data_IF_237523680821
#
_entry.id   IF_237523680821
#
_cell.length_a   1.000
_cell.length_b   1.000
_cell.length_c   1.000
_cell.angle_alpha   90.00
_cell.angle_beta   90.00
_cell.angle_gamma   90.00
#
_symmetry.space_group_name_H-M   'P 1'
#
loop_
_entity.id
_entity.type
_entity.pdbx_description
1 polymer ?
#
# COMPACT_ATOMS: atom_id res chain seq x y z
N UNK A 1 0.17 32.85 -53.79
CA UNK A 1 1.29 32.09 -52.66
C UNK A 1 1.43 33.79 -51.73
N UNK A 2 1.72 34.86 -52.21
CA UNK A 2 2.00 36.01 -51.36
C UNK A 2 0.56 36.82 -50.65
N UNK A 3 -0.09 36.68 -51.31
CA UNK A 3 -1.48 37.21 -51.03
C UNK A 3 -2.01 36.68 -49.83
N UNK A 4 -2.22 35.02 -50.11
CA UNK A 4 -2.31 34.39 -48.89
C UNK A 4 -2.09 34.50 -47.62
N UNK A 5 -0.51 35.39 -47.66
CA UNK A 5 0.48 34.91 -46.38
C UNK A 5 -0.34 36.53 -46.30
N UNK A 6 -0.37 37.70 -46.48
CA UNK A 6 -0.64 39.05 -46.41
C UNK A 6 -1.96 38.84 -45.56
N UNK A 7 -2.73 38.19 -46.07
CA UNK A 7 -4.24 38.15 -45.75
C UNK A 7 -4.22 37.62 -44.20
N UNK A 8 -3.04 36.15 -44.10
CA UNK A 8 -3.20 35.84 -42.80
C UNK A 8 -2.57 36.24 -41.70
N UNK A 9 -1.54 36.88 -42.40
CA UNK A 9 -1.10 37.75 -41.12
C UNK A 9 -2.22 39.85 -40.75
N UNK A 10 -2.96 39.61 -41.94
CA UNK A 10 -3.70 40.85 -41.48
C UNK A 10 -4.79 39.70 -40.53
N UNK A 11 -5.36 38.91 -40.53
CA UNK A 11 -6.38 38.22 -39.97
C UNK A 11 -5.58 37.98 -38.48
N UNK A 12 -4.51 37.47 -38.70
CA UNK A 12 -3.64 37.53 -37.62
C UNK A 12 -3.34 38.62 -36.15
N UNK A 13 -3.13 39.89 -37.09
CA UNK A 13 -3.24 40.84 -36.29
C UNK A 13 -4.80 41.52 -35.76
N UNK A 14 -5.63 41.43 -36.82
CA UNK A 14 -6.69 41.87 -36.19
C UNK A 14 -7.41 40.76 -34.70
N UNK A 15 -7.24 39.92 -35.08
CA UNK A 15 -7.32 39.03 -33.88
C UNK A 15 -6.53 38.88 -32.73
N UNK A 16 -5.35 38.91 -32.59
CA UNK A 16 -4.69 39.41 -31.40
C UNK A 16 -4.78 40.89 -30.84
N UNK A 17 -5.38 41.66 -31.39
CA UNK A 17 -6.20 43.01 -31.40
C UNK A 17 -7.35 42.69 -30.19
N UNK A 18 -7.86 42.22 -31.24
CA UNK A 18 -9.29 41.66 -30.34
C UNK A 18 -9.41 41.35 -29.17
N UNK A 19 -8.20 40.08 -29.37
CA UNK A 19 -7.54 39.88 -27.86
C UNK A 19 -7.55 39.66 -26.71
N UNK A 20 -6.33 41.02 -27.29
CA UNK A 20 -5.73 41.96 -26.06
C UNK A 20 -6.44 42.90 -26.04
N UNK A 21 -7.61 43.66 -26.37
CA UNK A 21 -8.82 44.19 -26.32
C UNK A 21 -9.59 43.97 -25.16
N UNK A 22 -10.09 42.78 -25.43
CA UNK A 22 -10.97 42.21 -24.30
C UNK A 22 -10.34 41.17 -23.20
N UNK A 23 -9.64 40.75 -23.60
CA UNK A 23 -8.82 40.29 -22.23
C UNK A 23 -8.54 41.34 -21.35
N UNK A 24 -8.11 42.82 -22.29
CA UNK A 24 -7.95 43.80 -21.05
C UNK A 24 -6.57 43.71 -20.20
N UNK A 25 -5.56 42.87 -20.95
CA UNK A 25 -4.26 42.99 -20.41
C UNK A 25 -3.17 43.83 -19.69
N UNK A 26 -3.70 45.13 -20.53
CA UNK A 26 -2.83 45.98 -20.40
C UNK A 26 -3.58 46.87 -18.59
N UNK A 27 -4.53 46.56 -18.30
CA UNK A 27 -5.42 46.40 -16.98
C UNK A 27 -4.61 45.69 -16.05
N UNK A 28 -4.57 44.62 -16.66
CA UNK A 28 -4.26 43.63 -15.28
C UNK A 28 -2.67 43.56 -15.33
N UNK A 29 -1.96 44.42 -16.06
CA UNK A 29 -0.53 44.50 -15.51
C UNK A 29 -0.49 45.73 -14.96
N UNK A 30 -0.84 46.77 -15.03
CA UNK A 30 -1.35 47.71 -14.04
C UNK A 30 -0.49 47.45 -12.59
N UNK A 31 0.34 47.96 -11.92
CA UNK A 31 0.88 47.71 -10.63
C UNK A 31 -0.12 48.47 -9.67
N UNK A 32 -1.25 48.14 -9.31
CA UNK A 32 -1.97 48.47 -8.25
C UNK A 32 -1.27 47.84 -7.15
N UNK A 33 -0.52 49.06 -6.38
CA UNK A 33 -0.14 49.01 -5.33
C UNK A 33 -0.18 48.15 -3.97
N UNK A 34 -1.31 47.03 -4.14
CA UNK A 34 -2.02 46.06 -3.59
C UNK A 34 -1.41 44.94 -3.48
N UNK A 35 -0.65 44.55 -4.42
CA UNK A 35 0.82 43.25 -4.76
C UNK A 35 1.86 43.55 -4.21
N UNK A 36 2.59 43.17 -2.93
CA UNK A 36 3.59 42.88 -3.00
C UNK A 36 4.56 41.76 -3.89
N UNK A 37 5.36 42.10 -4.62
CA UNK A 37 6.00 40.91 -5.66
C UNK A 37 7.18 40.99 -4.64
N UNK A 38 7.61 39.40 -4.30
CA UNK A 38 9.00 39.43 -3.21
C UNK A 38 9.55 38.82 -3.97
N UNK A 39 11.07 38.30 -3.78
CA UNK A 39 11.47 37.40 -4.57
C UNK A 39 12.08 36.17 -3.67
N UNK A 40 11.48 34.99 -4.48
CA UNK A 40 12.05 33.70 -3.62
C UNK A 40 13.02 33.31 -3.77
N UNK A 41 13.66 33.35 -2.81
CA UNK A 41 15.24 32.17 -2.86
C UNK A 41 14.69 30.70 -2.72
N UNK A 42 14.85 30.14 -3.75
CA UNK A 42 14.66 28.99 -3.46
C UNK A 42 15.59 27.94 -2.97
N UNK A 43 16.82 28.23 -2.46
CA UNK A 43 17.81 27.53 -1.69
C UNK A 43 17.37 27.67 0.13
N UNK A 44 16.91 28.68 0.57
CA UNK A 44 16.51 28.98 1.59
C UNK A 44 14.88 28.24 1.81
N UNK A 45 14.06 28.29 0.66
CA UNK A 45 12.85 27.53 0.89
C UNK A 45 13.15 25.92 1.13
N UNK A 46 13.71 25.69 0.04
CA UNK A 46 14.33 24.06 0.31
C UNK A 46 14.73 23.62 1.33
N UNK A 47 15.68 24.28 2.18
CA UNK A 47 16.15 24.25 3.37
C UNK A 47 14.87 24.26 4.97
N UNK A 48 14.64 25.61 4.44
CA UNK A 48 13.11 24.90 5.14
C UNK A 48 12.08 24.04 5.39
N UNK A 49 11.90 23.47 3.88
CA UNK A 49 11.33 22.71 3.83
C UNK A 49 11.77 21.04 4.33
N UNK A 50 13.10 21.13 3.99
CA UNK A 50 13.69 19.80 5.04
C UNK A 50 13.66 19.96 6.38
N UNK A 51 13.72 20.86 7.14
CA UNK A 51 14.04 21.33 8.32
C UNK A 51 12.25 20.89 8.87
N UNK A 52 11.35 21.16 8.51
CA UNK A 52 9.94 20.95 8.15
C UNK A 52 9.60 19.67 8.27
N UNK A 53 9.80 18.89 7.35
CA UNK A 53 10.07 17.23 7.15
C UNK A 53 11.06 17.13 8.02
N UNK A 54 11.69 16.78 8.72
CA UNK A 54 12.52 16.27 9.45
C UNK A 54 12.04 16.36 10.66
N UNK A 55 11.26 17.59 11.36
CA UNK A 55 10.43 17.59 12.35
C UNK A 55 9.54 16.90 12.66
N UNK A 56 8.64 16.74 11.72
CA UNK A 56 7.69 15.94 11.06
C UNK A 56 7.38 14.70 11.26
N UNK A 57 8.87 14.22 10.74
CA UNK A 57 9.37 12.90 10.65
C UNK A 57 9.89 12.31 12.17
N UNK A 58 10.48 13.15 13.27
CA UNK A 58 11.28 13.38 14.36
C UNK A 58 9.91 12.96 15.49
N UNK A 59 8.90 13.46 15.29
CA UNK A 59 7.73 13.37 15.83
C UNK A 59 6.61 12.64 15.77
N UNK A 60 6.93 11.77 14.61
CA UNK A 60 6.14 10.48 14.06
C UNK A 60 6.92 9.34 14.76
N UNK A 61 8.25 9.53 14.48
CA UNK A 61 9.15 8.32 15.46
C UNK A 61 9.15 8.16 16.81
N UNK A 62 9.55 9.32 17.54
CA UNK A 62 8.88 9.65 18.89
C UNK A 62 7.14 9.17 19.27
N UNK A 63 6.65 9.20 18.49
CA UNK A 63 5.49 8.62 18.95
C UNK A 63 5.22 6.85 18.72
N UNK A 64 6.03 6.59 17.41
CA UNK A 64 5.85 4.96 17.22
C UNK A 64 6.71 4.48 18.24
N UNK A 65 7.88 5.16 18.92
CA UNK A 65 9.22 4.27 19.79
C UNK A 65 8.16 4.30 21.18
N UNK A 66 7.16 4.96 21.75
CA UNK A 66 6.16 5.20 22.52
C UNK A 66 5.20 3.93 22.91
N UNK A 67 4.45 3.98 21.37
CA UNK A 67 4.08 2.44 21.36
C UNK A 67 5.17 1.15 21.64
N UNK A 68 6.14 1.56 21.46
CA UNK A 68 6.77 -0.01 20.76
C UNK A 68 7.67 -0.37 21.95
N UNK A 69 7.82 0.93 22.89
CA UNK A 69 8.83 0.47 24.37
C UNK A 69 7.36 0.29 25.45
N UNK A 70 6.47 0.43 25.08
CA UNK A 70 5.13 0.11 26.05
C UNK A 70 4.57 -1.36 26.03
N UNK A 71 4.43 -2.10 24.56
CA UNK A 71 4.44 -3.13 24.43
C UNK A 71 5.53 -4.29 24.05
N UNK A 72 6.32 -3.93 23.99
CA UNK A 72 7.65 -4.89 25.11
C UNK A 72 7.69 -4.55 26.69
N UNK A 73 7.72 -3.82 27.12
CA UNK A 73 7.49 -4.10 28.86
C UNK A 73 6.48 -5.11 28.68
N UNK A 74 4.96 -4.51 27.79
CA UNK A 74 3.74 -5.68 28.96
C UNK A 74 4.09 -6.93 28.34
N UNK A 75 4.60 -7.11 26.82
CA UNK A 75 5.07 -8.61 26.81
C UNK A 75 5.61 -9.01 27.05
N UNK A 76 6.69 -8.77 27.97
CA UNK A 76 7.96 -9.00 29.18
C UNK A 76 7.04 -9.85 30.25
N UNK A 77 6.06 -9.24 30.80
CA UNK A 77 5.48 -9.01 32.10
C UNK A 77 4.18 -10.29 31.73
N UNK A 78 3.88 -10.06 30.60
CA UNK A 78 3.06 -10.73 30.48
C UNK A 78 2.35 -12.61 30.72
N UNK A 79 1.48 -12.79 31.93
CA UNK A 79 1.55 -14.08 32.24
C UNK A 79 0.48 -14.72 31.03
N UNK A 80 1.08 -15.32 30.36
CA UNK A 80 0.20 -16.47 29.23
C UNK A 80 -0.86 -17.15 30.40
N UNK A 81 -2.40 -17.57 29.21
CA UNK A 81 -3.27 -18.06 29.84
C UNK A 81 -3.70 -19.09 29.07
N UNK A 82 -4.05 -20.33 29.06
CA UNK A 82 -4.18 -21.52 28.64
C UNK A 82 -5.38 -22.15 27.83
N UNK A 83 -6.36 -21.45 28.87
CA UNK A 83 -7.84 -21.93 29.12
C UNK A 83 -9.14 -21.41 28.04
N UNK A 84 -10.31 -22.36 27.90
CA UNK A 84 -11.31 -22.10 27.13
C UNK A 84 -12.12 -21.14 28.06
N UNK A 85 -11.66 -21.09 29.55
CA UNK A 85 -12.35 -20.42 30.83
C UNK A 85 -12.36 -19.36 30.62
N UNK A 86 -11.78 -18.15 29.65
CA UNK A 86 -11.26 -17.22 29.61
C UNK A 86 -12.63 -16.51 29.36
N UNK A 87 -12.99 -15.62 30.14
CA UNK A 87 -14.17 -14.43 30.50
C UNK A 87 -13.90 -13.45 29.67
N UNK A 88 -14.30 -13.78 27.95
CA UNK A 88 -14.53 -12.64 26.47
C UNK A 88 -15.03 -11.54 27.57
N UNK A 89 -15.63 -11.05 28.56
CA UNK A 89 -16.04 -10.12 29.23
C UNK A 89 -14.80 -8.96 29.55
N UNK A 90 -13.61 -9.52 29.98
CA UNK A 90 -12.64 -8.86 30.38
C UNK A 90 -11.71 -8.25 29.38
N UNK A 91 -12.02 -8.68 28.50
CA UNK A 91 -11.21 -7.99 27.22
C UNK A 91 -12.23 -7.44 26.76
N UNK A 92 -12.06 -5.69 26.81
CA UNK A 92 -12.46 -4.57 26.16
C UNK A 92 -12.32 -4.48 24.61
N UNK A 93 -12.43 -5.04 23.57
CA UNK A 93 -12.23 -4.21 22.54
C UNK A 93 -13.37 -4.17 21.74
N UNK A 94 -13.27 -2.97 20.79
CA UNK A 94 -13.91 -2.61 19.81
C UNK A 94 -13.64 -3.34 18.63
N UNK A 95 -14.68 -4.79 18.16
CA UNK A 95 -14.37 -5.36 17.26
C UNK A 95 -15.11 -4.44 15.84
N UNK A 96 -14.53 -3.74 14.86
CA UNK A 96 -15.25 -2.80 13.64
C UNK A 96 -15.72 -3.99 12.89
N UNK A 97 -15.09 -5.45 12.68
CA UNK A 97 -15.74 -6.41 11.71
C UNK A 97 -17.54 -7.15 12.43
N UNK A 98 -17.26 -6.71 13.16
CA UNK A 98 -18.25 -7.57 13.85
C UNK A 98 -19.21 -6.28 14.54
N UNK A 99 -18.89 -5.12 14.42
CA UNK A 99 -19.77 -3.95 14.86
C UNK A 99 -20.51 -3.36 13.97
N UNK A 100 -21.40 -4.31 13.08
CA UNK A 100 -22.95 -3.96 12.85
C UNK A 100 -23.84 -3.94 13.63
N UNK A 101 -23.83 -4.73 14.90
CA UNK A 101 -24.88 -5.01 15.65
C UNK A 101 -25.17 -4.10 17.23
N UNK A 102 -23.94 -3.73 17.39
CA UNK A 102 -23.70 -3.67 19.13
C UNK A 102 -23.45 -2.01 19.60
N UNK A 103 -22.35 -1.48 18.48
CA UNK A 103 -22.46 0.76 18.82
C UNK A 103 -23.02 1.17 17.96
N UNK A 104 -23.73 1.81 18.30
CA UNK A 104 -24.68 2.94 17.55
C UNK A 104 -23.18 4.19 18.02
N UNK A 105 -22.59 3.70 18.95
CA UNK A 105 -21.41 5.17 19.68
C UNK A 105 -21.13 5.41 18.09
N UNK A 106 -21.85 6.57 17.55
CA UNK A 106 -21.22 7.64 16.52
C UNK A 106 -20.09 7.98 16.46
N UNK A 107 -19.37 7.68 15.56
CA UNK A 107 -18.62 8.37 15.24
C UNK A 107 -18.73 9.78 14.62
N UNK A 108 -17.76 10.80 14.82
CA UNK A 108 -18.30 12.06 14.50
C UNK A 108 -16.73 12.18 12.97
N UNK A 109 -17.56 12.81 12.07
CA UNK A 109 -16.82 13.22 10.48
C UNK A 109 -15.36 13.95 10.90
N UNK A 110 -14.25 13.42 10.98
CA UNK A 110 -12.63 14.12 11.23
C UNK A 110 -12.35 14.18 9.92
N UNK A 111 -11.80 15.91 9.64
CA UNK A 111 -11.29 16.36 8.16
C UNK A 111 -9.94 15.36 7.64
N UNK A 112 -9.07 15.12 9.00
CA UNK A 112 -8.02 14.66 9.07
C UNK A 112 -8.25 12.97 8.22
N UNK A 113 -9.42 12.33 9.08
CA UNK A 113 -8.81 10.64 8.59
C UNK A 113 -10.22 10.79 7.45
N UNK A 114 -10.66 12.12 7.36
CA UNK A 114 -11.97 11.38 6.40
C UNK A 114 -12.82 10.91 6.23
N UNK A 115 -13.10 10.10 7.55
CA UNK A 115 -14.74 9.15 7.74
C UNK A 115 -14.47 9.54 9.39
N UNK A 116 -15.84 8.66 9.85
CA UNK A 116 -16.46 8.89 11.00
C UNK A 116 -15.66 8.32 12.00
N UNK A 117 -14.83 8.79 13.39
CA UNK A 117 -14.37 8.02 13.97
C UNK A 117 -14.39 8.21 15.59
N UNK A 118 -14.34 7.43 16.15
CA UNK A 118 -14.25 7.90 17.40
C UNK A 118 -13.14 7.60 18.24
N UNK A 119 -12.74 8.84 18.75
CA UNK A 119 -11.57 9.30 19.30
C UNK A 119 -11.61 8.52 20.80
N UNK A 120 -12.64 8.08 21.70
CA UNK A 120 -12.43 7.45 23.01
C UNK A 120 -11.79 6.13 22.85
N UNK A 121 -12.14 5.63 22.08
CA UNK A 121 -11.64 3.87 21.88
C UNK A 121 -10.89 3.79 20.45
N UNK A 122 -10.31 2.46 21.28
CA UNK A 122 -8.98 1.79 19.67
C UNK A 122 -9.94 1.04 19.12
N UNK A 123 -10.12 0.87 18.18
CA UNK A 123 -10.57 -0.48 17.25
C UNK A 123 -9.74 -1.51 16.94
N UNK A 124 -10.43 -2.92 17.51
CA UNK A 124 -9.81 -4.24 17.13
C UNK A 124 -9.89 -4.84 15.48
N UNK A 125 -9.24 -5.02 14.22
CA UNK A 125 -9.37 -5.82 13.47
C UNK A 125 -9.33 -7.37 13.28
N UNK A 126 -10.04 -8.17 13.43
CA UNK A 126 -9.42 -9.50 13.12
C UNK A 126 -9.83 -10.16 11.45
N UNK A 127 -8.76 -10.44 10.73
CA UNK A 127 -9.11 -11.11 9.65
C UNK A 127 -10.13 -12.07 9.63
N UNK A 128 -10.74 -12.52 8.86
CA UNK A 128 -11.77 -13.56 8.37
C UNK A 128 -11.52 -14.92 9.02
N UNK A 129 -10.83 -14.93 8.67
CA UNK A 129 -9.71 -16.67 8.81
C UNK A 129 -9.02 -16.90 10.39
N UNK A 130 -9.62 -15.69 10.87
CA UNK A 130 -8.71 -16.00 12.40
C UNK A 130 -10.30 -15.63 13.32
N UNK A 131 -9.48 -16.92 14.06
CA UNK A 131 -11.14 -17.03 15.37
C UNK A 131 -10.74 -16.14 16.40
N UNK A 132 -11.77 -15.15 16.70
CA UNK A 132 -11.23 -14.79 17.76
C UNK A 132 -11.04 -15.18 19.19
N UNK A 133 -11.71 -16.86 19.40
CA UNK A 133 -11.31 -17.43 20.55
C UNK A 133 -10.24 -18.35 20.62
N UNK A 134 -9.65 -18.34 19.73
CA UNK A 134 -8.33 -18.92 19.87
C UNK A 134 -7.76 -17.98 21.27
N UNK A 135 -7.24 -19.29 22.29
CA UNK A 135 -6.38 -18.30 23.30
C UNK A 135 -5.09 -17.43 23.40
N UNK A 136 -4.56 -17.75 21.75
CA UNK A 136 -3.19 -16.88 20.82
C UNK A 136 -3.88 -15.37 20.81
N UNK A 137 -5.35 -15.38 20.72
CA UNK A 137 -5.74 -14.22 19.84
C UNK A 137 -6.60 -13.12 21.29
N UNK A 138 -6.89 -13.87 22.07
CA UNK A 138 -7.41 -13.55 23.45
C UNK A 138 -6.07 -13.22 24.81
N UNK A 139 -5.54 -13.82 24.58
CA UNK A 139 -4.05 -13.45 24.85
C UNK A 139 -3.40 -12.08 24.37
N UNK A 140 -3.45 -12.03 23.49
CA UNK A 140 -2.89 -11.24 22.09
C UNK A 140 -3.52 -9.91 22.04
N UNK A 141 -4.87 -9.81 22.72
CA UNK A 141 -5.95 -8.74 22.73
C UNK A 141 -5.75 -7.77 24.16
N UNK A 142 -5.34 -8.99 25.10
CA UNK A 142 -5.05 -8.22 26.53
C UNK A 142 -4.01 -7.55 26.67
N UNK A 143 -3.08 -8.52 26.35
CA UNK A 143 -1.59 -7.93 26.44
C UNK A 143 -1.28 -6.68 25.51
N UNK A 144 -1.77 -6.41 24.29
CA UNK A 144 -2.14 -5.47 23.51
C UNK A 144 -3.37 -3.77 23.36
N UNK A 145 -3.33 -3.91 24.68
CA UNK A 145 -4.74 -3.34 25.63
C UNK A 145 -3.45 -2.29 26.14
N UNK A 146 -2.50 -2.64 26.37
CA UNK A 146 -1.65 -1.07 26.78
C UNK A 146 -1.25 -0.26 25.59
N UNK A 147 -1.20 -0.64 24.39
CA UNK A 147 -1.08 0.41 23.21
C UNK A 147 -2.20 1.68 22.98
N UNK A 148 -3.59 1.22 23.69
CA UNK A 148 -4.77 1.80 23.69
C UNK A 148 -4.64 3.25 24.20
N UNK A 149 -4.02 3.52 25.35
CA UNK A 149 -4.02 4.86 26.46
C UNK A 149 -2.56 5.02 25.83
N UNK A 150 -1.50 4.59 24.96
CA UNK A 150 -0.26 5.34 24.33
C UNK A 150 -0.77 5.72 22.93
N UNK A 151 -1.52 5.31 22.33
CA UNK A 151 -2.08 5.90 21.14
C UNK A 151 -2.71 7.18 21.56
N UNK A 152 -3.48 7.02 22.52
CA UNK A 152 -4.46 8.17 22.84
C UNK A 152 -3.21 9.05 23.44
N UNK A 153 -2.54 9.29 23.79
CA UNK A 153 -1.48 9.80 24.44
C UNK A 153 -0.77 10.54 23.86
N UNK A 154 -0.19 10.32 22.77
CA UNK A 154 0.43 10.37 21.26
C UNK A 154 -0.27 11.08 20.17
N UNK A 155 -1.74 11.40 20.60
CA UNK A 155 -2.75 11.91 20.16
C UNK A 155 -2.78 13.25 20.57
N UNK A 156 -3.09 13.21 21.86
CA UNK A 156 -3.05 14.30 22.46
C UNK A 156 -2.13 14.99 22.70
N UNK A 157 -0.37 14.63 22.56
CA UNK A 157 0.62 15.50 22.58
C UNK A 157 0.91 16.12 20.68
N UNK A 158 0.10 15.05 20.33
CA UNK A 158 0.66 15.35 18.79
C UNK A 158 -0.87 15.21 18.01
N UNK A 159 -1.95 16.62 17.77
CA UNK A 159 -3.06 16.53 16.66
C UNK A 159 -2.76 16.12 15.16
N UNK A 160 -1.97 16.40 14.87
CA UNK A 160 -1.49 15.91 14.00
C UNK A 160 -1.11 14.49 13.15
N UNK A 161 -0.69 13.57 13.91
CA UNK A 161 -0.92 12.13 13.85
C UNK A 161 -2.01 11.52 13.11
N UNK A 162 -2.04 10.85 12.05
CA UNK A 162 -2.63 10.15 11.47
C UNK A 162 -2.94 9.01 12.70
N UNK A 163 -3.71 7.65 11.78
CA UNK A 163 -3.86 6.44 12.09
C UNK A 163 -2.46 5.56 12.35
N UNK A 164 -2.89 5.56 14.76
CA UNK A 164 -1.82 4.46 15.14
C UNK A 164 -1.91 3.32 14.80
N UNK A 165 -1.01 1.95 14.89
CA UNK A 165 -1.69 0.46 14.42
C UNK A 165 -0.25 0.33 14.98
N UNK A 166 -0.72 -1.30 15.68
CA UNK A 166 0.29 -2.03 16.31
C UNK A 166 -0.60 -3.72 15.82
N UNK A 167 -0.10 -4.90 14.71
CA UNK A 167 -0.90 -5.64 14.46
C UNK A 167 0.17 -6.64 15.17
N UNK A 168 -0.55 -7.65 15.30
CA UNK A 168 0.20 -8.84 16.64
C UNK A 168 0.63 -10.04 15.15
N UNK A 169 1.94 -11.00 15.35
CA UNK A 169 1.71 -11.86 14.26
C UNK A 169 0.61 -13.12 14.06
N UNK A 170 -0.39 -13.01 15.33
CA UNK A 170 -1.13 -13.78 15.06
C UNK A 170 -2.54 -13.32 14.00
N UNK A 171 -2.53 -12.37 13.66
CA UNK A 171 -2.80 -11.47 12.36
C UNK A 171 -4.16 -10.43 12.64
N UNK A 172 -4.26 -10.25 14.06
CA UNK A 172 -5.61 -9.56 14.55
C UNK A 172 -4.46 -7.78 14.83
N UNK A 173 -4.97 -6.46 14.51
CA UNK A 173 -4.65 -5.75 14.39
C UNK A 173 -5.42 -4.67 15.43
N UNK A 174 -4.61 -3.49 16.21
CA UNK A 174 -5.56 -2.67 17.18
C UNK A 174 -4.74 -1.49 16.02
N UNK A 175 -5.73 -0.49 16.18
CA UNK A 175 -5.65 1.14 15.55
C UNK A 175 -6.44 1.93 16.60
N UNK A 176 -5.57 2.94 16.30
CA UNK A 176 -6.85 4.61 16.83
C UNK A 176 -6.89 5.76 15.87
N UNK A 177 -7.58 6.32 16.08
CA UNK A 177 -8.94 6.39 16.61
C UNK A 177 -9.49 5.13 16.36
N UNK A 178 -10.98 4.69 17.10
CA UNK A 178 -11.91 3.93 15.99
C UNK A 178 -12.51 4.18 14.96
N UNK A 179 -13.29 3.06 14.23
CA UNK A 179 -13.82 3.48 13.38
C UNK A 179 -15.73 3.06 13.78
N UNK A 180 -16.64 3.48 12.98
CA UNK A 180 -17.61 3.67 13.27
C UNK A 180 -17.94 2.11 12.61
N UNK A 181 -17.59 1.50 11.29
CA UNK A 181 -17.47 0.70 10.24
C UNK A 181 -16.15 0.47 9.64
N UNK A 182 -15.89 -0.62 9.88
CA UNK A 182 -14.60 -0.91 8.94
C UNK A 182 -14.98 -0.78 7.80
N UNK A 183 -14.04 -0.42 6.11
CA UNK A 183 -14.11 -0.05 4.99
C UNK A 183 -14.21 -1.60 4.37
N UNK A 184 -15.01 -2.26 3.81
CA UNK A 184 -15.19 -3.30 3.28
C UNK A 184 -15.19 -2.28 1.60
N UNK A 185 -14.29 -2.45 0.55
CA UNK A 185 -14.67 -1.61 -0.64
C UNK A 185 -15.98 -2.43 -1.35
N UNK A 186 -17.43 -1.64 -1.43
CA UNK A 186 -18.03 -1.88 -2.52
C UNK A 186 -17.06 -1.89 -3.78
N UNK A 187 -17.82 -2.38 -5.22
CA UNK A 187 -18.56 -3.42 -5.40
C UNK A 187 -18.05 -4.56 -5.47
N UNK A 188 -16.85 -5.04 -5.40
CA UNK A 188 -16.50 -6.11 -5.66
C UNK A 188 -15.93 -7.52 -4.46
N UNK A 189 -16.48 -7.00 -3.48
CA UNK A 189 -16.45 -8.38 -1.99
C UNK A 189 -17.60 -7.98 -1.27
N UNK A 190 -18.17 -8.90 -1.01
CA UNK A 190 -19.59 -8.54 0.24
C UNK A 190 -19.17 -8.73 1.56
N UNK A 191 -17.31 -9.65 1.43
CA UNK A 191 -16.72 -10.02 2.80
C UNK A 191 -15.33 -8.75 2.61
N UNK A 192 -14.74 -8.60 4.18
CA UNK A 192 -13.78 -8.23 4.48
C UNK A 192 -12.44 -9.28 4.21
N UNK A 193 -11.77 -8.66 3.41
CA UNK A 193 -9.86 -10.10 3.35
C UNK A 193 -9.09 -9.05 3.15
N UNK A 194 -9.36 -8.09 4.55
CA UNK A 194 -8.00 -7.51 5.12
C UNK A 194 -7.28 -8.47 5.99
N UNK A 195 -6.36 -8.31 5.61
CA UNK A 195 -5.18 -9.16 6.86
C UNK A 195 -3.67 -7.97 6.76
N UNK A 196 -3.54 -7.72 8.14
CA UNK A 196 -2.42 -6.74 8.46
C UNK A 196 -1.07 -7.17 7.89
N UNK A 197 -1.26 -8.55 8.08
CA UNK A 197 0.21 -9.30 7.86
C UNK A 197 0.85 -9.63 6.41
N UNK A 198 -0.39 -9.10 5.53
CA UNK A 198 -0.59 -9.21 4.00
C UNK A 198 0.03 -8.03 3.56
N UNK A 199 0.09 -6.88 3.97
CA UNK A 199 0.04 -5.69 3.79
C UNK A 199 1.71 -4.82 3.85
N UNK A 200 1.81 -4.33 2.97
CA UNK A 200 3.25 -3.69 2.50
C UNK A 200 4.31 -3.11 3.67
N UNK A 201 3.71 -2.26 4.25
CA UNK A 201 3.79 -1.93 5.91
C UNK A 201 4.51 -3.15 6.88
N UNK A 202 3.32 -3.96 6.83
CA UNK A 202 3.64 -4.99 7.89
C UNK A 202 5.21 -5.79 7.25
N UNK A 203 5.29 -6.27 6.44
CA UNK A 203 6.50 -7.05 5.17
C UNK A 203 7.52 -6.49 5.37
N UNK A 204 7.06 -5.17 5.25
CA UNK A 204 8.76 -4.20 5.26
C UNK A 204 9.16 -3.99 6.64
N UNK A 205 8.14 -4.04 7.37
CA UNK A 205 8.79 -4.33 9.04
C UNK A 205 9.26 -5.71 9.87
N UNK A 206 8.85 -7.17 9.36
CA UNK A 206 9.08 -7.60 9.57
C UNK A 206 10.21 -8.67 8.51
N UNK A 207 10.41 -8.43 7.58
CA UNK A 207 11.41 -8.90 6.83
C UNK A 207 12.27 -8.38 6.16
N UNK A 208 12.80 -8.48 6.24
CA UNK A 208 14.58 -7.93 5.46
C UNK A 208 14.33 -8.13 3.79
N UNK A 209 15.07 -7.14 2.72
CA UNK A 209 15.34 -7.62 1.47
C UNK A 209 15.83 -8.77 1.22
N UNK A 210 15.15 -9.83 0.32
CA UNK A 210 15.47 -10.94 0.04
C UNK A 210 15.30 -11.10 -1.47
N UNK A 211 16.15 -12.06 -2.01
CA UNK A 211 16.47 -12.49 -3.11
C UNK A 211 15.65 -14.00 -3.34
N UNK A 212 14.55 -14.34 -3.95
CA UNK A 212 13.50 -15.50 -4.32
C UNK A 212 13.90 -16.36 -5.62
N UNK A 213 14.27 -17.46 -5.70
CA UNK A 213 14.10 -18.14 -6.90
C UNK A 213 12.86 -19.13 -6.57
N UNK A 214 11.94 -18.72 -7.62
CA UNK A 214 10.61 -19.64 -7.42
C UNK A 214 11.07 -21.07 -8.41
N UNK A 215 11.13 -22.32 -7.93
CA UNK A 215 11.02 -23.51 -8.61
C UNK A 215 9.55 -24.10 -8.92
N UNK A 216 9.24 -24.44 -10.11
CA UNK A 216 7.93 -24.98 -10.71
C UNK A 216 7.63 -26.23 -11.07
N UNK A 217 7.43 -27.27 -10.33
CA UNK A 217 7.42 -28.73 -11.27
C UNK A 217 6.45 -28.51 -12.49
N UNK A 218 6.59 -29.14 -13.75
CA UNK A 218 5.99 -28.89 -14.67
C UNK A 218 5.91 -30.59 -15.22
N UNK A 219 5.97 -31.37 -14.35
CA UNK A 219 5.96 -32.76 -14.56
C UNK A 219 4.21 -33.51 -15.21
N UNK A 220 4.18 -34.75 -15.66
CA UNK A 220 2.74 -35.07 -15.76
C UNK A 220 1.46 -35.32 -14.13
N UNK A 221 2.43 -35.42 -13.43
CA UNK A 221 1.59 -35.33 -12.09
C UNK A 221 1.45 -34.03 -11.44
N UNK A 222 1.09 -33.09 -12.42
CA UNK A 222 0.91 -31.41 -11.64
C UNK A 222 -0.40 -31.01 -12.89
N UNK A 223 -0.56 -32.15 -13.64
CA UNK A 223 -1.64 -31.88 -14.69
C UNK A 223 -2.89 -31.78 -13.48
N UNK A 224 -3.84 -30.77 -14.59
CA UNK A 224 -5.44 -30.73 -13.84
C UNK A 224 -5.80 -29.39 -12.47
N UNK A 225 -6.15 -30.19 -11.60
CA UNK A 225 -6.34 -28.82 -10.32
C UNK A 225 -5.19 -28.55 -9.82
N UNK A 226 -3.73 -29.17 -9.47
CA UNK A 226 -2.82 -29.31 -9.21
C UNK A 226 -2.42 -28.08 -9.52
N UNK A 227 -2.12 -27.86 -10.74
CA UNK A 227 -1.35 -26.99 -11.62
C UNK A 227 -2.14 -25.56 -11.77
N UNK A 228 -3.10 -25.48 -11.04
CA UNK A 228 -4.10 -24.51 -10.44
C UNK A 228 -4.00 -24.00 -9.37
N UNK A 229 -3.90 -24.94 -8.40
CA UNK A 229 -3.92 -24.56 -7.10
C UNK A 229 -2.14 -23.79 -7.20
N UNK A 230 -0.92 -24.51 -7.86
CA UNK A 230 -0.01 -23.99 -7.49
C UNK A 230 0.52 -22.59 -8.47
N UNK A 231 -0.46 -22.06 -9.91
CA UNK A 231 -0.15 -20.95 -10.12
C UNK A 231 -1.05 -20.41 -9.02
N UNK A 232 -1.78 -20.16 -8.11
CA UNK A 232 -2.09 -19.32 -7.09
C UNK A 232 -1.29 -19.16 -6.13
N UNK A 233 -0.89 -20.26 -5.98
CA UNK A 233 -0.14 -19.99 -4.71
C UNK A 233 1.44 -19.56 -5.02
N UNK A 234 1.33 -19.01 -6.32
CA UNK A 234 2.70 -18.39 -6.88
C UNK A 234 2.53 -16.88 -6.76
N UNK A 235 1.04 -16.88 -7.45
CA UNK A 235 0.55 -15.63 -7.48
C UNK A 235 0.56 -15.10 -6.05
N UNK A 236 -0.33 -15.38 -4.97
CA UNK A 236 0.36 -15.03 -3.83
C UNK A 236 1.27 -15.03 -3.22
N UNK A 237 2.24 -15.56 -3.49
CA UNK A 237 3.91 -15.41 -2.76
C UNK A 237 4.26 -13.97 -3.47
N UNK A 238 4.39 -14.08 -4.90
CA UNK A 238 4.99 -13.00 -5.43
C UNK A 238 3.68 -11.41 -4.73
N UNK A 239 2.66 -11.58 -4.28
CA UNK A 239 2.37 -10.52 -3.61
C UNK A 239 3.19 -10.28 -2.23
N UNK A 240 3.61 -10.89 -1.67
CA UNK A 240 3.72 -11.07 -0.70
C UNK A 240 5.77 -10.44 -0.69
N UNK A 241 5.77 -9.97 -1.92
CA UNK A 241 7.18 -9.93 -1.84
C UNK A 241 7.08 -8.40 -1.85
N UNK A 242 8.32 -7.14 -0.96
CA UNK A 242 8.34 -5.89 -0.84
C UNK A 242 8.87 -5.39 -2.44
N UNK A 243 8.96 -4.21 -2.22
CA UNK A 243 9.69 -3.09 -3.60
C UNK A 243 11.36 -3.64 -3.37
N UNK A 244 11.42 -3.98 -2.68
CA UNK A 244 13.12 -3.86 -2.20
C UNK A 244 13.52 -5.66 -2.65
N UNK A 245 12.56 -6.47 -2.63
CA UNK A 245 12.93 -8.05 -3.31
C UNK A 245 13.13 -8.15 -4.47
N UNK A 246 14.16 -8.84 -4.83
CA UNK A 246 13.88 -9.52 -6.31
C UNK A 246 13.49 -10.73 -6.26
N UNK A 247 12.86 -11.36 -7.33
CA UNK A 247 12.13 -12.62 -7.59
C UNK A 247 12.82 -13.20 -9.00
N UNK A 248 12.75 -14.50 -9.24
CA UNK A 248 12.50 -14.87 -10.63
C UNK A 248 11.69 -16.32 -10.77
N UNK A 249 11.52 -17.20 -11.40
CA UNK A 249 10.87 -18.18 -11.71
C UNK A 249 11.34 -19.16 -12.56
N UNK A 250 11.53 -20.29 -12.24
CA UNK A 250 12.44 -21.61 -12.74
C UNK A 250 11.27 -22.33 -13.02
N UNK A 251 10.83 -23.16 -14.36
CA UNK A 251 10.13 -24.02 -14.53
C UNK A 251 10.85 -25.37 -14.49
N UNK A 252 10.63 -26.81 -14.01
CA UNK A 252 11.40 -27.97 -14.25
C UNK A 252 10.63 -29.30 -14.58
N UNK A 253 11.39 -30.11 -15.28
CA UNK A 253 10.74 -31.61 -15.45
C UNK A 253 11.82 -32.18 -15.94
N UNK A 254 12.02 -32.79 -17.22
CA UNK A 254 13.89 -33.23 -17.15
C UNK A 254 14.59 -31.88 -17.42
N UNK A 255 14.13 -30.97 -17.98
CA UNK A 255 15.71 -29.93 -17.49
C UNK A 255 14.51 -28.78 -17.23
N UNK A 256 15.33 -27.52 -17.03
CA UNK A 256 14.89 -26.11 -16.14
C UNK A 256 15.06 -25.23 -17.20
N UNK A 257 13.92 -24.26 -17.13
CA UNK A 257 13.59 -22.99 -18.16
C UNK A 257 13.35 -22.54 -17.14
N UNK A 258 13.65 -20.82 -17.48
CA UNK A 258 13.22 -19.57 -16.73
C UNK A 258 11.61 -19.55 -17.37
N UNK A 259 11.08 -19.36 -16.50
CA UNK A 259 9.63 -18.54 -16.94
C UNK A 259 10.06 -16.80 -17.39
N UNK A 260 9.51 -16.83 -18.49
CA UNK A 260 9.84 -15.37 -19.42
C UNK A 260 9.13 -14.18 -18.83
N UNK A 261 9.59 -13.17 -17.79
CA UNK A 261 8.60 -12.17 -17.82
C UNK A 261 8.83 -10.93 -18.75
N UNK A 262 8.26 -10.95 -19.92
CA UNK A 262 8.71 -9.65 -20.72
C UNK A 262 7.06 -9.24 -21.49
N UNK A 263 6.74 -8.08 -20.22
CA UNK A 263 6.30 -6.95 -21.56
C UNK A 263 6.74 -5.68 -21.40
N UNK A 264 7.28 -5.36 -22.73
CA UNK A 264 8.22 -3.96 -22.88
C UNK A 264 7.25 -3.08 -23.07
N UNK A 265 6.50 -2.22 -22.33
CA UNK A 265 5.58 -0.77 -23.08
C UNK A 265 6.77 -0.02 -23.71
N UNK A 266 7.27 0.14 -24.98
CA UNK A 266 7.61 0.85 -25.74
C UNK A 266 9.49 0.97 -25.43
N UNK A 267 10.06 0.53 -26.61
CA UNK A 267 11.55 0.81 -27.04
C UNK A 267 12.08 -0.76 -27.52
N UNK A 268 12.97 -0.02 -28.53
CA UNK A 268 13.59 -1.06 -29.98
C UNK A 268 12.35 -1.75 -30.46
N UNK A 269 12.81 -2.29 -31.74
CA UNK A 269 12.51 -2.94 -32.89
C UNK A 269 12.63 -4.41 -32.69
N UNK A 270 12.15 -5.44 -33.13
CA UNK A 270 11.54 -6.81 -32.80
C UNK A 270 13.16 -7.88 -33.17
N UNK A 271 14.04 -6.77 -33.95
CA UNK A 271 15.07 -7.49 -34.56
C UNK A 271 16.25 -7.12 -33.27
N UNK A 272 16.29 -6.63 -32.77
CA UNK A 272 17.52 -6.50 -32.15
C UNK A 272 17.40 -7.41 -30.22
N UNK A 273 16.24 -7.51 -30.42
CA UNK A 273 15.85 -8.73 -29.30
C UNK A 273 16.32 -9.94 -28.32
N UNK A 274 17.33 -10.49 -28.12
CA UNK A 274 17.56 -11.76 -27.94
C UNK A 274 16.29 -12.01 -26.32
N UNK A 275 15.73 -12.71 -26.57
CA UNK A 275 14.99 -13.26 -24.94
C UNK A 275 15.45 -13.67 -23.95
N UNK A 276 16.79 -14.75 -25.08
CA UNK A 276 18.12 -15.54 -24.15
C UNK A 276 18.34 -14.81 -22.73
N UNK A 277 18.73 -13.40 -23.33
CA UNK A 277 19.74 -12.87 -22.24
C UNK A 277 19.53 -12.19 -21.47
N UNK A 278 18.08 -11.83 -20.88
CA UNK A 278 17.71 -11.05 -20.14
C UNK A 278 16.76 -12.16 -19.26
N UNK A 279 16.58 -13.46 -19.64
CA UNK A 279 15.31 -14.51 -19.00
C UNK A 279 16.46 -15.62 -17.74
N UNK A 280 17.45 -15.07 -17.33
CA UNK A 280 18.03 -15.73 -16.39
C UNK A 280 18.62 -14.97 -14.83
N UNK A 281 18.33 -13.99 -15.29
CA UNK A 281 18.34 -13.00 -13.82
C UNK A 281 17.10 -12.92 -13.41
N UNK A 282 17.74 -12.66 -11.57
CA UNK A 282 16.80 -11.89 -10.80
C UNK A 282 15.97 -10.70 -11.14
N UNK A 283 14.72 -10.81 -11.27
CA UNK A 283 13.77 -9.47 -11.25
C UNK A 283 13.58 -8.49 -10.18
N UNK A 284 13.44 -7.34 -10.06
CA UNK A 284 13.09 -6.33 -9.09
C UNK A 284 11.39 -7.07 -9.05
N UNK A 285 11.14 -6.49 -7.68
CA UNK A 285 9.39 -7.24 -7.41
C UNK A 285 8.23 -5.50 -7.19
N UNK A 286 8.89 -5.18 -8.18
CA UNK A 286 7.69 -4.16 -8.52
C UNK A 286 6.85 -4.55 -9.21
N UNK A 287 5.46 -3.69 -9.31
CA UNK A 287 4.34 -3.63 -9.56
C UNK A 287 3.87 -4.11 -10.93
N UNK A 288 4.94 -3.43 -11.69
CA UNK A 288 5.15 -3.66 -13.28
C UNK A 288 5.66 -5.22 -13.58
N UNK A 289 6.60 -5.72 -12.81
CA UNK A 289 7.21 -7.10 -13.41
C UNK A 289 6.14 -8.31 -12.14
N UNK A 290 5.67 -7.74 -11.14
CA UNK A 290 4.64 -9.06 -10.55
C UNK A 290 3.61 -8.89 -11.74
N UNK A 291 3.61 -8.11 -12.43
CA UNK A 291 2.41 -7.88 -12.81
C UNK A 291 2.17 -8.69 -14.72
N UNK A 292 3.83 -8.54 -14.65
CA UNK A 292 4.31 -9.25 -15.91
C UNK A 292 4.70 -10.59 -15.99
N UNK A 293 5.36 -11.29 -14.63
CA UNK A 293 4.98 -12.46 -14.49
C UNK A 293 4.07 -13.28 -14.44
N UNK A 294 2.97 -12.69 -14.00
CA UNK A 294 1.62 -13.22 -13.55
C UNK A 294 0.73 -13.23 -15.03
N UNK A 295 1.13 -12.62 -15.81
CA UNK A 295 0.51 -12.55 -17.26
C UNK A 295 1.02 -13.52 -18.24
N UNK A 296 2.06 -14.15 -18.16
CA UNK A 296 3.02 -14.45 -18.61
C UNK A 296 3.13 -16.23 -18.39
N UNK A 297 2.64 -16.34 -16.76
CA UNK A 297 2.40 -18.29 -16.75
C UNK A 297 0.87 -18.35 -16.64
N UNK A 298 0.39 -17.34 -16.70
CA UNK A 298 -1.27 -17.55 -17.11
C UNK A 298 -1.47 -18.51 -18.78
N UNK A 299 -1.03 -17.46 -19.35
CA UNK A 299 -0.62 -18.18 -21.09
C UNK A 299 -0.06 -19.46 -21.59
N UNK A 300 -0.13 -20.12 -20.12
CA UNK A 300 0.22 -21.37 -21.04
C UNK A 300 -0.76 -22.50 -21.63
N UNK A 301 -1.62 -21.71 -22.17
CA UNK A 301 -2.21 -22.49 -23.56
C UNK A 301 -1.11 -22.08 -24.79
N UNK A 302 0.03 -22.05 -24.46
CA UNK A 302 0.65 -22.47 -26.08
C UNK A 302 0.40 -23.93 -26.64
N UNK A 303 -0.72 -23.82 -26.79
CA UNK A 303 -1.08 -24.37 -28.48
C UNK A 303 -0.65 -24.20 -29.85
N UNK A 304 0.57 -23.81 -29.79
CA UNK A 304 1.32 -23.63 -31.20
C UNK A 304 2.89 -23.53 -30.91
N UNK A 305 3.79 -24.50 -31.64
CA UNK A 305 4.52 -24.45 -32.20
C UNK A 305 5.74 -23.64 -31.75
N UNK A 306 6.36 -23.91 -30.36
CA UNK A 306 7.82 -23.58 -30.09
C UNK A 306 8.65 -24.82 -30.79
N UNK A 307 9.04 -24.70 -31.81
CA UNK A 307 9.64 -26.11 -32.33
C UNK A 307 10.92 -25.68 -32.02
N UNK A 308 11.86 -26.62 -31.98
CA UNK A 308 12.93 -27.33 -31.62
C UNK A 308 14.37 -26.43 -33.11
N UNK A 309 14.21 -24.76 -33.00
CA UNK A 309 15.80 -25.16 -33.62
C UNK A 309 17.17 -24.61 -32.89
#
# INVERSE_FOLDING_TARGET
MYQLNDIANSLQRSLFGIHDDLASMDLLTQRDGRVVVEDINPEIMVESLAKEIETLFAERKEALMNIVNALEEESKGYKWHDEWSYDFSDVFYMNVTTANKIHKDGGEMDDLFGVPVNKTVAGVHTPIEVYEGYAEIVNGFKWSSVADKVFKKNKEENPSLSWQYFAGPEGYMRFYPSVSKWYAPPPYAPVDLYDARMRPWYIIAASSPKDVIILVDRSGSVHGQTLTIMKFAIDTLIDSLGENDYFNIAAFNETTSWVSAIVHENLISPEQWDCREFNTSLIPSTDVNKKAMKSGYSTYYCERNCKLL
#
